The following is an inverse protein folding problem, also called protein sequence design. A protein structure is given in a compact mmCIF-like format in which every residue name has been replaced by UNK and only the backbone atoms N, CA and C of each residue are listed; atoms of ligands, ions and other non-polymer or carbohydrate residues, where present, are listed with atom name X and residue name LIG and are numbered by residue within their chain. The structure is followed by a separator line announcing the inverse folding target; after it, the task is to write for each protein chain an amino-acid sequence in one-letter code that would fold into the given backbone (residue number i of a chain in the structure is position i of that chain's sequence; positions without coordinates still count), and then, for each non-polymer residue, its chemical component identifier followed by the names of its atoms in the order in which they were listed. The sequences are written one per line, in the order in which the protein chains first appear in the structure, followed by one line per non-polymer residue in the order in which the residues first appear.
data_IF_888480666925
#
_entry.id   IF_888480666925
#
_cell.length_a   1.000
_cell.length_b   1.000
_cell.length_c   1.000
_cell.angle_alpha   90.00
_cell.angle_beta   90.00
_cell.angle_gamma   90.00
#
_symmetry.space_group_name_H-M   'P 1'
#
loop_
_entity.id
_entity.type
_entity.pdbx_description
1 polymer ?
#
# COMPACT_ATOMS: atom_id res chain seq x y z
N UNK A 1 1.32 5.59 16.06
CA UNK A 1 -0.16 5.20 15.62
C UNK A 1 -1.42 6.31 14.86
N UNK A 2 -0.91 6.93 13.97
CA UNK A 2 -1.46 7.92 13.61
C UNK A 2 -2.37 7.65 11.91
N UNK A 3 -3.26 8.59 11.97
CA UNK A 3 -3.57 8.49 10.51
C UNK A 3 -3.60 9.59 9.80
N UNK A 4 -2.58 9.48 8.68
CA UNK A 4 -2.01 11.03 8.14
C UNK A 4 -2.37 11.27 6.35
N UNK A 5 -3.42 12.30 6.50
CA UNK A 5 -4.05 12.47 4.82
C UNK A 5 -3.45 13.35 4.09
N UNK A 6 -2.93 13.55 3.17
CA UNK A 6 -2.45 14.22 2.31
C UNK A 6 -3.88 15.22 1.60
N UNK A 7 -4.50 14.42 1.28
CA UNK A 7 -5.55 15.01 0.35
C UNK A 7 -5.47 14.98 -1.58
N UNK A 8 -5.26 16.26 -1.82
CA UNK A 8 -5.00 16.31 -3.33
C UNK A 8 -3.50 17.53 -3.29
N UNK A 9 -3.18 16.91 -4.64
CA UNK A 9 -1.84 17.62 -4.73
C UNK A 9 -0.91 16.40 -4.39
N UNK A 10 0.68 17.26 -4.58
CA UNK A 10 1.80 16.16 -4.35
C UNK A 10 2.39 16.36 -3.31
N UNK A 11 2.71 15.44 -1.60
CA UNK A 11 2.49 15.84 -0.55
C UNK A 11 3.38 14.58 -0.07
N UNK A 12 4.03 14.91 1.33
CA UNK A 12 4.64 14.66 1.94
C UNK A 12 3.89 14.22 2.90
N UNK A 13 4.09 13.08 3.58
CA UNK A 13 3.80 12.25 5.05
C UNK A 13 4.77 11.69 5.25
N UNK A 14 5.12 11.80 7.00
CA UNK A 14 6.34 11.16 7.77
C UNK A 14 4.84 10.28 8.79
N UNK A 15 5.18 9.72 8.93
CA UNK A 15 4.68 8.61 10.47
C UNK A 15 5.15 8.60 11.17
N UNK A 16 6.34 8.70 11.69
CA UNK A 16 7.82 8.67 12.47
C UNK A 16 7.29 7.09 13.64
N UNK A 17 7.37 7.47 14.56
CA UNK A 17 7.26 6.15 15.70
C UNK A 17 5.55 5.59 15.99
N UNK A 18 5.58 4.53 15.83
CA UNK A 18 4.31 3.48 16.08
C UNK A 18 4.07 2.95 14.38
N UNK A 19 2.58 2.38 14.46
CA UNK A 19 2.47 1.63 13.58
C UNK A 19 1.46 2.55 12.45
N UNK A 20 1.59 3.19 12.08
CA UNK A 20 1.12 4.33 11.18
C UNK A 20 -0.03 3.83 9.56
N UNK A 21 -0.59 4.87 9.33
CA UNK A 21 -1.27 4.59 8.03
C UNK A 21 -1.32 6.05 6.98
N UNK A 22 -0.86 5.99 6.23
CA UNK A 22 -0.95 7.00 5.40
C UNK A 22 -0.94 6.93 4.28
N UNK A 23 -2.14 7.90 4.07
CA UNK A 23 -3.43 8.31 3.02
C UNK A 23 -2.82 9.60 2.00
N UNK A 24 -1.75 9.29 0.57
CA UNK A 24 -1.97 10.17 0.13
C UNK A 24 -2.75 10.92 -0.64
N UNK A 25 -3.28 9.59 -0.96
CA UNK A 25 -4.84 10.48 -1.95
C UNK A 25 -4.28 10.93 -3.71
N UNK A 26 -4.84 11.94 -4.39
CA UNK A 26 -4.88 12.04 -5.29
C UNK A 26 -3.33 13.05 -5.52
N UNK A 27 -2.53 12.78 -6.18
CA UNK A 27 -1.30 13.07 -7.09
C UNK A 27 -0.10 12.49 -6.89
N UNK A 28 1.16 12.57 -7.13
CA UNK A 28 2.39 12.27 -6.83
C UNK A 28 3.20 12.68 -4.91
N UNK A 29 2.89 11.37 -4.28
CA UNK A 29 3.05 11.18 -3.48
C UNK A 29 4.43 10.92 -2.78
N UNK A 30 4.86 11.31 -1.20
CA UNK A 30 5.92 10.52 -0.62
C UNK A 30 5.73 9.99 0.79
N UNK A 31 5.71 9.09 0.35
CA UNK A 31 5.06 8.09 2.26
C UNK A 31 6.40 7.64 2.73
N UNK A 32 6.20 8.13 4.23
CA UNK A 32 7.54 7.58 4.63
C UNK A 32 7.24 7.36 6.46
N UNK A 33 6.82 6.05 5.94
CA UNK A 33 6.37 5.74 7.47
C UNK A 33 7.12 5.26 8.88
N UNK A 34 8.09 5.32 8.72
CA UNK A 34 9.47 5.85 9.98
C UNK A 34 9.01 4.10 10.61
N UNK A 35 9.06 4.26 12.14
CA UNK A 35 9.26 2.87 12.76
C UNK A 35 8.10 2.38 12.74
N UNK A 36 8.18 1.50 12.79
CA UNK A 36 6.88 0.42 13.48
C UNK A 36 6.31 -0.37 12.06
N UNK A 37 4.86 -0.60 12.00
CA UNK A 37 4.63 -1.40 11.33
C UNK A 37 3.73 -0.65 10.48
N UNK A 38 3.94 0.24 9.09
CA UNK A 38 3.24 0.92 8.25
C UNK A 38 2.34 0.96 6.87
N UNK A 39 1.61 1.57 7.20
CA UNK A 39 0.38 1.27 5.73
C UNK A 39 0.48 2.55 5.27
N UNK A 40 0.69 2.50 3.64
CA UNK A 40 0.22 2.98 2.73
C UNK A 40 -1.08 2.45 2.32
N UNK A 41 -2.18 3.62 2.33
CA UNK A 41 -3.83 3.47 1.85
C UNK A 41 -4.07 4.42 0.87
N UNK A 42 -4.77 3.08 -0.28
CA UNK A 42 -5.56 3.76 -0.72
C UNK A 42 -7.60 3.54 -0.49
N UNK A 43 -7.71 2.78 0.37
CA UNK A 43 -9.26 2.90 1.05
C UNK A 43 -10.00 4.12 0.19
N UNK A 44 -9.87 5.39 0.08
CA UNK A 44 -10.28 6.61 -0.21
C UNK A 44 -10.20 6.84 -1.69
N UNK A 45 -9.87 5.81 -2.35
CA UNK A 45 -9.30 5.43 -3.76
C UNK A 45 -10.86 5.04 -4.57
N UNK A 46 -11.70 5.56 -5.38
CA UNK A 46 -12.55 5.25 -6.64
C UNK A 46 -12.58 4.31 -7.49
N UNK A 47 -10.96 4.48 -8.12
CA UNK A 47 -10.63 3.16 -8.72
C UNK A 47 -10.10 2.08 -8.12
N UNK A 48 -9.91 1.36 -8.64
CA UNK A 48 -8.70 0.20 -8.76
C UNK A 48 -7.55 0.50 -9.12
N UNK A 49 -6.58 0.10 -7.91
CA UNK A 49 -5.13 0.39 -7.43
C UNK A 49 -4.37 -1.01 -8.22
N UNK A 50 -3.30 -0.50 -8.61
CA UNK A 50 -2.43 -1.87 -8.68
C UNK A 50 -1.01 -1.44 -8.20
N UNK A 51 -0.40 -2.03 -7.24
CA UNK A 51 0.86 -2.02 -6.64
C UNK A 51 1.55 -3.34 -6.80
N UNK A 52 2.61 -2.76 -8.13
CA UNK A 52 3.48 -3.65 -7.99
C UNK A 52 5.12 -3.13 -7.56
N UNK A 53 5.29 -3.81 -6.21
CA UNK A 53 6.07 -3.73 -5.28
C UNK A 53 7.38 -3.92 -5.97
N UNK A 54 7.55 -5.00 -7.19
CA UNK A 54 8.45 -5.36 -7.64
C UNK A 54 9.32 -4.84 -8.70
N UNK A 55 8.33 -3.91 -9.51
CA UNK A 55 9.23 -2.96 -10.70
C UNK A 55 8.87 -1.68 -10.41
N UNK A 56 8.03 -1.10 -8.87
CA UNK A 56 7.77 -0.20 -8.99
C UNK A 56 6.90 0.81 -9.65
N UNK A 57 5.62 -0.13 -10.07
CA UNK A 57 4.62 0.38 -11.21
C UNK A 57 3.46 0.49 -10.23
N UNK A 58 3.04 1.68 -10.23
CA UNK A 58 1.63 2.24 -9.71
C UNK A 58 0.62 2.69 -10.39
N UNK A 59 -0.49 2.47 -10.11
CA UNK A 59 -1.73 2.88 -10.84
C UNK A 59 -3.06 3.48 -9.82
N UNK A 60 -3.66 4.18 -10.40
CA UNK A 60 -5.18 5.32 -9.86
C UNK A 60 -4.33 6.05 -8.65
N UNK A 61 -4.78 6.20 -7.77
CA UNK A 61 -3.99 7.12 -6.69
C UNK A 61 -3.03 6.84 -6.18
N UNK A 62 -2.32 5.48 -6.36
CA UNK A 62 -1.36 5.39 -6.25
C UNK A 62 -0.28 5.73 -7.25
N UNK A 63 -0.60 5.79 -8.28
CA UNK A 63 0.67 6.56 -9.36
C UNK A 63 1.49 7.83 -9.36
N UNK A 64 2.81 7.42 -9.32
CA UNK A 64 3.86 8.33 -9.19
C UNK A 64 4.24 8.70 -7.68
N UNK A 65 3.60 7.83 -6.56
CA UNK A 65 3.63 7.53 -5.29
C UNK A 65 5.10 7.16 -5.09
N UNK A 66 5.76 7.14 -3.91
CA UNK A 66 7.11 7.07 -3.04
C UNK A 66 7.51 6.46 -1.93
N UNK A 67 7.82 5.51 -1.50
CA UNK A 67 7.45 4.67 -0.30
C UNK A 67 9.02 4.29 0.51
N UNK A 68 9.10 4.54 1.58
CA UNK A 68 9.82 4.81 2.59
C UNK A 68 9.20 3.89 3.64
N UNK A 69 9.84 2.96 4.47
CA UNK A 69 9.74 2.13 5.64
C UNK A 69 8.21 2.21 5.48
N UNK A 70 7.52 1.31 4.65
CA UNK A 70 6.29 1.14 4.72
C UNK A 70 5.79 -0.84 4.22
N UNK A 71 5.24 -1.17 5.21
CA UNK A 71 5.20 -3.12 5.45
C UNK A 71 4.03 -3.51 4.77
N UNK A 72 2.94 -2.95 4.50
CA UNK A 72 1.82 -2.98 3.51
C UNK A 72 1.09 -1.76 3.17
N UNK A 73 0.43 -2.54 2.35
CA UNK A 73 -0.83 -1.62 1.41
C UNK A 73 -2.35 -1.78 1.38
N UNK A 74 -3.25 -1.14 1.47
CA UNK A 74 -4.43 -1.01 1.80
C UNK A 74 -5.17 -0.94 0.83
N UNK A 75 -5.48 -1.23 0.29
CA UNK A 75 -6.38 -0.99 -1.74
C UNK A 75 -7.25 -0.60 -1.10
N UNK A 76 -8.20 0.13 -2.34
CA UNK A 76 -9.78 0.98 -2.91
C UNK A 76 -10.84 -0.36 -2.14
N UNK A 77 -11.89 0.30 -2.62
CA UNK A 77 -13.57 -0.53 -2.45
C UNK A 77 -13.72 -0.92 -4.08
N UNK A 78 -12.68 -1.32 -5.06
CA UNK A 78 -12.74 -1.81 -5.87
C UNK A 78 -11.87 -3.16 -6.15
N UNK A 79 -11.83 -3.79 -7.16
CA UNK A 79 -10.95 -5.26 -7.32
C UNK A 79 -9.70 -4.59 -7.52
N UNK A 80 -8.83 -4.52 -6.46
CA UNK A 80 -7.18 -3.82 -6.70
C UNK A 80 -6.58 -5.46 -6.99
N UNK A 81 -5.00 -4.95 -7.68
CA UNK A 81 -3.94 -6.28 -8.24
C UNK A 81 -2.85 -5.58 -7.03
N UNK A 82 -2.32 -6.28 -6.48
CA UNK A 82 -0.70 -6.28 -5.95
C UNK A 82 -0.16 -7.30 -6.41
N UNK A 83 1.60 -7.02 -6.82
CA UNK A 83 2.27 -7.57 -7.26
C UNK A 83 3.37 -7.76 -6.30
N UNK A 84 3.64 -9.14 -5.23
CA UNK A 84 4.51 -8.89 -4.70
C UNK A 84 6.13 -8.71 -4.75
N UNK A 85 6.43 -8.57 -3.81
CA UNK A 85 8.72 -8.11 -3.96
C UNK A 85 9.44 -9.32 -3.35
N UNK A 86 10.48 -9.45 -3.18
CA UNK A 86 11.15 -9.97 -2.40
C UNK A 86 11.22 -10.17 -1.04
N UNK A 87 10.54 -9.09 -0.45
CA UNK A 87 10.42 -9.05 1.18
C UNK A 87 8.73 -9.28 1.05
N UNK A 88 8.98 -9.34 2.60
CA UNK A 88 7.46 -9.74 3.12
C UNK A 88 6.41 -8.06 3.50
N UNK A 89 5.62 -8.42 3.06
CA UNK A 89 4.50 -7.40 2.54
C UNK A 89 3.34 -7.81 2.73
N UNK A 90 2.40 -6.84 3.89
CA UNK A 90 0.91 -7.03 4.04
C UNK A 90 0.14 -6.86 2.82
N UNK A 91 -0.69 -7.33 2.30
CA UNK A 91 -1.69 -6.91 1.33
C UNK A 91 -2.98 -7.03 2.19
N UNK A 92 -3.79 -5.64 2.48
CA UNK A 92 -5.26 -5.61 2.62
C UNK A 92 -6.08 -5.03 1.35
N UNK A 93 -6.60 -6.08 0.67
CA UNK A 93 -7.74 -5.66 -0.71
C UNK A 93 -8.44 -4.69 -0.49
N UNK A 94 -8.69 -4.11 0.72
CA UNK A 94 -10.22 -3.14 1.20
C UNK A 94 -11.32 -3.71 0.62
N UNK A 95 -12.30 -3.43 -0.21
CA UNK A 95 -13.36 -3.95 -0.48
C UNK A 95 -13.10 -4.34 -1.99
N UNK A 96 -14.34 -5.43 -2.90
CA UNK A 96 -13.90 -5.45 -4.33
C UNK A 96 -13.99 -7.52 -3.65
N UNK A 97 -13.09 -7.24 -5.44
CA UNK A 97 -12.47 -8.55 -5.49
C UNK A 97 -11.26 -8.65 -5.91
N UNK A 98 -10.09 -8.95 -5.10
CA UNK A 98 -8.72 -8.50 -4.78
C UNK A 98 -7.86 -9.60 -5.30
N UNK A 99 -6.63 -9.65 -6.41
CA UNK A 99 -5.40 -10.28 -6.45
C UNK A 99 -4.64 -9.67 -5.88
N UNK A 100 -3.47 -11.33 -5.39
CA UNK A 100 -2.24 -10.46 -4.73
C UNK A 100 -1.23 -11.63 -6.18
N UNK A 101 -0.70 -11.31 -6.75
CA UNK A 101 -0.16 -12.19 -7.86
C UNK A 101 1.88 -12.26 -7.00
N UNK A 102 2.12 -13.49 -7.00
CA UNK A 102 3.39 -13.93 -6.02
C UNK A 102 3.98 -14.55 -7.03
N UNK A 103 3.76 -14.64 -8.35
CA UNK A 103 4.26 -15.40 -10.06
C UNK A 103 5.51 -14.97 -10.28
N UNK A 104 5.82 -13.76 -9.45
CA UNK A 104 7.61 -12.88 -9.40
C UNK A 104 8.45 -13.27 -8.75
N UNK A 105 8.07 -13.91 -7.39
CA UNK A 105 8.48 -14.68 -6.30
C UNK A 105 9.43 -15.28 -6.79
N UNK A 106 11.02 -15.26 -6.69
CA UNK A 106 12.29 -16.63 -6.58
C UNK A 106 12.28 -17.11 -5.76
N UNK A 107 11.82 -17.04 -4.33
CA UNK A 107 11.58 -17.49 -3.15
C UNK A 107 10.29 -18.37 -2.87
N UNK A 108 10.49 -19.55 -1.83
CA UNK A 108 9.70 -19.93 -1.57
C UNK A 108 8.13 -18.69 -0.69
N UNK A 109 7.08 -18.77 -1.16
CA UNK A 109 6.10 -17.95 -0.96
C UNK A 109 5.09 -18.90 0.16
N UNK A 110 5.17 -18.33 1.59
CA UNK A 110 4.41 -18.20 2.28
C UNK A 110 3.17 -17.10 2.35
N UNK A 111 1.74 -18.36 2.64
CA UNK A 111 0.92 -16.87 2.40
C UNK A 111 -0.11 -17.03 3.79
N UNK A 112 0.46 -16.35 4.33
CA UNK A 112 -0.48 -15.73 6.13
C UNK A 112 -1.51 -15.50 5.65
N UNK A 113 -3.28 -16.09 5.72
CA UNK A 113 -4.33 -15.06 5.69
C UNK A 113 -4.68 -14.43 7.27
N UNK A 114 -4.41 -13.08 7.33
CA UNK A 114 -5.00 -12.59 8.71
C UNK A 114 -6.73 -12.17 8.57
N UNK A 115 -7.73 -12.49 9.14
CA UNK A 115 -8.80 -11.85 9.32
C UNK A 115 -8.39 -11.24 10.33
N UNK A 116 -9.00 -9.68 10.46
CA UNK A 116 -9.41 -9.39 11.77
C UNK A 116 -10.35 -9.55 12.36
N UNK A 117 -10.52 -10.66 13.82
CA UNK A 117 -11.29 -10.70 14.81
C UNK A 117 -11.46 -10.33 15.70
#
# INVERSE_FOLDING_TARGET
NDTLDGGAGNDQLIGGNGNDTLIGGTGADQLDGGAGIDYASYGSSVSNVTINVKTGVYTGDAAGDTFTSIEGFIGSGSGDTFVSGSDATFFNGGGGFDTVDYSTSTDAVNVDFWTNT
#
